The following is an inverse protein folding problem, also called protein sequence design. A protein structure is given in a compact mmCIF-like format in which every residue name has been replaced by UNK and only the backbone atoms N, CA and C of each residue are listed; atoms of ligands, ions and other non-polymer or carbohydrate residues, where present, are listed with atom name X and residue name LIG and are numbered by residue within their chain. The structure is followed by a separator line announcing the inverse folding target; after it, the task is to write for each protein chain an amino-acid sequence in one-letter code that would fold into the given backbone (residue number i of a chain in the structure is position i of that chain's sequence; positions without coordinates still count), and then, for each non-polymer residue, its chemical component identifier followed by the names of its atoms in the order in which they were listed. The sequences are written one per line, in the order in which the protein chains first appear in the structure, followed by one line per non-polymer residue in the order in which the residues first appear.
data_IF_382197864082
#
_entry.id   IF_382197864082
#
_cell.length_a   1.000
_cell.length_b   1.000
_cell.length_c   1.000
_cell.angle_alpha   90.00
_cell.angle_beta   90.00
_cell.angle_gamma   90.00
#
_symmetry.space_group_name_H-M   'P 1'
#
loop_
_entity.id
_entity.type
_entity.pdbx_description
1 polymer ?
#
# COMPACT_ATOMS: atom_id res chain seq x y z
N UNK A 1 17.98 -14.09 -21.80
CA UNK A 1 17.56 -13.07 -20.75
C UNK A 1 16.97 -12.95 -19.71
N UNK A 2 18.19 -12.46 -18.56
CA UNK A 2 16.83 -12.33 -17.47
C UNK A 2 16.08 -11.44 -17.62
N UNK A 3 14.65 -11.88 -17.19
CA UNK A 3 13.65 -10.86 -17.40
C UNK A 3 13.32 -10.03 -15.62
N UNK A 4 13.18 -9.02 -15.72
CA UNK A 4 12.41 -8.57 -14.40
C UNK A 4 11.37 -8.94 -14.04
N UNK A 5 11.80 -9.24 -12.75
CA UNK A 5 10.65 -10.04 -12.57
C UNK A 5 9.37 -9.04 -11.75
N UNK A 6 8.07 -8.64 -11.45
CA UNK A 6 7.78 -7.69 -11.05
C UNK A 6 7.24 -8.22 -9.86
N UNK A 7 7.73 -7.69 -8.32
CA UNK A 7 7.44 -7.60 -7.10
C UNK A 7 5.86 -8.72 -6.51
N UNK A 8 5.44 -8.05 -7.58
CA UNK A 8 3.76 -8.86 -7.17
C UNK A 8 2.76 -8.62 -8.19
N UNK A 9 2.78 -9.71 -8.82
CA UNK A 9 1.32 -9.76 -9.64
C UNK A 9 -0.51 -10.06 -8.33
N UNK A 10 -0.91 -9.30 -9.20
CA UNK A 10 -2.61 -9.65 -8.66
C UNK A 10 -3.43 -10.70 -10.22
N UNK A 11 -4.08 -11.42 -9.76
CA UNK A 11 -4.70 -12.56 -10.29
C UNK A 11 -6.29 -12.41 -10.11
N UNK A 12 -7.24 -12.04 -10.42
CA UNK A 12 -8.41 -11.92 -10.13
C UNK A 12 -9.22 -13.24 -10.99
N UNK A 13 -9.92 -14.12 -10.10
CA UNK A 13 -10.64 -15.46 -10.55
C UNK A 13 -12.27 -14.66 -10.36
N UNK A 14 -12.83 -15.27 -11.33
CA UNK A 14 -14.46 -15.15 -11.02
C UNK A 14 -14.98 -16.06 -12.26
N UNK A 15 -16.34 -16.25 -11.68
CA UNK A 15 -17.20 -16.86 -12.60
C UNK A 15 -17.73 -16.07 -14.16
N UNK A 16 -17.69 -16.19 -15.17
CA UNK A 16 -18.16 -15.44 -16.03
C UNK A 16 -19.49 -15.06 -16.08
N UNK A 17 -20.31 -15.95 -15.62
CA UNK A 17 -22.16 -15.57 -15.53
C UNK A 17 -22.30 -14.57 -14.17
N UNK A 18 -20.91 -13.95 -13.64
CA UNK A 18 -21.21 -13.49 -12.38
C UNK A 18 -21.09 -12.21 -12.94
N UNK A 19 -21.94 -11.31 -12.84
CA UNK A 19 -21.66 -9.92 -13.79
C UNK A 19 -21.38 -8.73 -12.92
N UNK A 20 -21.58 -8.58 -11.26
CA UNK A 20 -21.02 -8.14 -10.43
C UNK A 20 -19.73 -8.37 -10.22
N UNK A 21 -18.87 -9.88 -10.65
CA UNK A 21 -17.90 -9.89 -10.77
C UNK A 21 -16.72 -9.08 -11.43
N UNK A 22 -17.67 -9.01 -13.01
CA UNK A 22 -16.23 -7.89 -13.67
C UNK A 22 -16.10 -6.60 -12.75
N UNK A 23 -17.45 -5.70 -12.11
CA UNK A 23 -17.37 -4.75 -12.00
C UNK A 23 -16.42 -4.59 -10.43
N UNK A 24 -16.24 -5.68 -9.14
CA UNK A 24 -15.08 -5.91 -8.67
C UNK A 24 -14.12 -5.59 -9.36
N UNK A 25 -13.94 -6.59 -10.38
CA UNK A 25 -12.37 -6.92 -10.36
C UNK A 25 -11.80 -5.47 -11.78
N UNK A 26 -13.02 -4.63 -11.60
CA UNK A 26 -12.43 -3.59 -13.15
C UNK A 26 -11.73 -2.41 -11.34
N UNK A 27 -12.39 -2.69 -10.61
CA UNK A 27 -12.52 -1.18 -9.47
C UNK A 27 -11.13 -1.88 -9.10
N UNK A 28 -10.87 -3.19 -8.71
CA UNK A 28 -9.44 -3.60 -8.81
C UNK A 28 -8.37 -3.23 -8.78
N UNK A 29 -8.82 -3.71 -10.50
CA UNK A 29 -7.87 -3.29 -11.33
C UNK A 29 -7.00 -1.69 -11.96
N UNK A 30 -8.61 -1.12 -11.19
CA UNK A 30 -7.85 0.43 -10.81
C UNK A 30 -7.68 1.17 -9.93
N UNK A 31 -7.54 0.42 -8.69
CA UNK A 31 -7.22 0.83 -7.54
C UNK A 31 -5.45 -0.30 -7.22
N UNK A 32 -5.20 -0.87 -7.84
CA UNK A 32 -3.84 -1.40 -8.09
C UNK A 32 -2.77 -1.31 -8.88
N UNK A 33 -3.44 -1.28 -10.54
CA UNK A 33 -2.76 -1.23 -11.60
C UNK A 33 -2.93 0.65 -12.18
N UNK A 34 -4.09 0.56 -12.67
CA UNK A 34 -4.00 2.04 -13.65
C UNK A 34 -5.43 2.36 -13.37
N UNK A 35 -6.05 3.52 -13.00
CA UNK A 35 -7.56 4.04 -12.96
C UNK A 35 -7.48 4.66 -14.96
N UNK A 36 -8.45 3.66 -15.61
CA UNK A 36 -8.73 3.76 -16.85
C UNK A 36 -9.57 4.90 -17.18
N UNK A 37 -10.45 5.74 -16.20
CA UNK A 37 -11.22 6.18 -16.24
C UNK A 37 -10.55 7.83 -16.00
N UNK A 38 -9.26 7.65 -15.28
CA UNK A 38 -8.68 8.69 -14.73
C UNK A 38 -7.09 8.67 -15.34
N UNK A 39 -6.65 8.21 -16.74
CA UNK A 39 -5.26 8.20 -17.35
C UNK A 39 -4.27 8.94 -16.86
N UNK A 40 -4.45 10.17 -16.51
CA UNK A 40 -3.20 10.51 -15.80
C UNK A 40 -2.77 10.61 -14.51
N UNK A 41 -3.98 9.90 -13.00
CA UNK A 41 -3.49 9.54 -12.28
C UNK A 41 -2.21 8.20 -12.56
N UNK A 42 -1.88 8.62 -11.76
CA UNK A 42 -0.92 7.34 -11.59
C UNK A 42 -0.78 6.80 -10.64
N UNK A 43 -1.49 5.38 -10.96
CA UNK A 43 -1.51 3.97 -9.84
C UNK A 43 -0.10 3.28 -9.93
N UNK A 44 -0.34 2.17 -8.72
CA UNK A 44 0.70 1.84 -8.46
C UNK A 44 1.87 1.42 -9.35
N UNK A 45 0.94 0.58 -10.45
CA UNK A 45 1.85 -0.47 -11.64
C UNK A 45 1.52 -1.12 -11.38
N UNK A 46 0.84 -2.28 -10.49
CA UNK A 46 1.11 -3.43 -10.33
C UNK A 46 0.44 -4.43 -11.32
N UNK A 47 0.57 -4.91 -12.00
CA UNK A 47 -0.29 -6.00 -12.71
C UNK A 47 -1.26 -6.85 -12.01
N UNK A 48 -2.20 -6.51 -12.80
CA UNK A 48 -3.22 -7.12 -12.50
C UNK A 48 -3.89 -8.05 -13.81
N UNK A 49 -3.91 -9.49 -13.75
CA UNK A 49 -5.02 -10.07 -14.38
C UNK A 49 -5.99 -10.82 -14.05
N UNK A 50 -7.06 -10.63 -15.23
CA UNK A 50 -8.53 -11.71 -14.80
C UNK A 50 -8.19 -12.84 -15.05
N UNK A 51 -8.66 -13.58 -14.90
CA UNK A 51 -9.28 -15.57 -15.00
C UNK A 51 -10.37 -15.75 -14.53
N UNK A 52 -11.07 -15.42 -15.37
CA UNK A 52 -12.49 -15.39 -15.64
C UNK A 52 -13.55 -16.21 -17.11
N UNK A 53 -12.49 -16.62 -18.36
CA UNK A 53 -13.32 -17.26 -19.44
C UNK A 53 -12.81 -18.38 -19.05
N UNK A 54 -14.08 -19.18 -19.57
CA UNK A 54 -13.00 -20.85 -19.55
C UNK A 54 -12.63 -21.39 -20.68
N UNK A 55 -11.94 -21.76 -21.23
CA UNK A 55 -10.99 -22.16 -22.10
C UNK A 55 -11.37 -24.00 -22.51
N UNK A 56 -11.02 -24.59 -23.69
CA UNK A 56 -11.44 -26.06 -24.32
C UNK A 56 -11.23 -26.79 -23.11
N UNK A 57 -10.57 -26.73 -22.10
CA UNK A 57 -10.87 -27.41 -20.94
C UNK A 57 -11.66 -27.33 -20.06
N UNK A 58 -12.83 -25.97 -20.15
CA UNK A 58 -13.49 -25.85 -19.08
C UNK A 58 -13.24 -25.14 -17.93
N UNK A 59 -11.61 -24.57 -17.78
CA UNK A 59 -11.16 -24.19 -16.66
C UNK A 59 -10.58 -22.91 -17.47
N UNK A 60 -10.25 -21.45 -16.44
CA UNK A 60 -9.72 -20.42 -16.60
C UNK A 60 -8.65 -20.78 -17.15
N UNK A 61 -7.48 -19.66 -17.77
CA UNK A 61 -6.38 -20.13 -17.87
C UNK A 61 -4.99 -20.01 -16.98
N UNK A 62 -4.35 -20.61 -16.57
CA UNK A 62 -3.88 -21.16 -15.73
C UNK A 62 -2.78 -19.99 -15.00
N UNK A 63 -2.83 -19.85 -13.91
CA UNK A 63 -1.63 -18.79 -13.45
C UNK A 63 -0.65 -19.21 -13.23
N UNK A 64 0.56 -18.34 -14.14
CA UNK A 64 2.06 -18.56 -14.11
C UNK A 64 2.88 -17.46 -13.08
N UNK A 65 3.09 -18.58 -12.00
CA UNK A 65 3.25 -17.70 -10.79
C UNK A 65 5.31 -17.66 -10.69
N UNK A 66 5.41 -17.75 -11.80
CA UNK A 66 7.25 -18.10 -12.29
C UNK A 66 7.30 -16.00 -12.38
N UNK A 67 6.24 -15.47 -13.16
CA UNK A 67 6.61 -14.30 -13.57
C UNK A 67 6.86 -13.00 -13.03
N UNK A 68 6.76 -12.87 -11.23
CA UNK A 68 6.79 -12.30 -10.49
C UNK A 68 7.51 -13.18 -8.96
N UNK A 69 7.67 -12.28 -7.98
CA UNK A 69 8.00 -12.49 -6.77
C UNK A 69 7.25 -13.43 -6.01
N UNK A 70 6.56 -12.47 -6.18
CA UNK A 70 4.57 -12.93 -4.77
C UNK A 70 3.60 -12.52 -5.91
N UNK A 71 2.81 -13.53 -5.68
CA UNK A 71 1.57 -13.58 -6.62
C UNK A 71 0.29 -13.79 -5.18
N UNK A 72 -0.48 -12.65 -5.57
CA UNK A 72 -1.60 -12.41 -4.83
C UNK A 72 -2.98 -13.17 -5.76
N UNK A 73 -3.48 -13.90 -5.42
CA UNK A 73 -5.18 -14.78 -6.08
C UNK A 73 -6.07 -14.43 -5.18
N UNK A 74 -6.98 -13.46 -5.84
CA UNK A 74 -8.55 -13.22 -5.32
C UNK A 74 -9.12 -14.03 -6.02
N UNK A 75 -10.00 -14.73 -5.24
CA UNK A 75 -11.30 -15.36 -5.43
C UNK A 75 -12.45 -14.80 -5.27
N UNK A 76 -13.26 -14.18 -6.21
CA UNK A 76 -14.26 -13.78 -6.06
C UNK A 76 -15.60 -14.73 -6.15
N UNK A 77 -15.68 -15.53 -5.11
CA UNK A 77 -17.07 -16.79 -5.09
C UNK A 77 -18.07 -16.37 -5.04
N UNK A 78 -19.17 -16.02 -5.56
CA UNK A 78 -20.32 -16.07 -5.58
C UNK A 78 -21.18 -17.76 -5.68
N UNK A 79 -22.78 -17.20 -5.95
CA UNK A 79 -22.99 -19.14 -5.80
C UNK A 79 -22.96 -19.54 -7.32
N UNK A 80 -22.92 -19.14 -8.03
CA UNK A 80 -22.12 -19.94 -9.68
C UNK A 80 -21.19 -20.06 -9.42
N UNK A 81 -20.02 -19.72 -8.71
CA UNK A 81 -18.83 -20.06 -9.08
C UNK A 81 -18.66 -21.49 -7.61
N UNK A 82 -19.52 -21.33 -6.75
CA UNK A 82 -19.53 -22.41 -6.09
C UNK A 82 -20.10 -23.72 -6.52
N UNK A 83 -21.30 -23.21 -7.09
CA UNK A 83 -21.69 -24.65 -7.46
C UNK A 83 -21.32 -25.12 -8.89
N UNK A 84 -19.90 -24.59 -9.41
CA UNK A 84 -19.81 -24.83 -10.86
C UNK A 84 -18.16 -25.51 -10.34
N UNK A 85 -18.70 -27.71 -10.86
CA UNK A 85 -17.28 -28.38 -10.85
C UNK A 85 -15.57 -27.98 -11.37
N UNK A 86 -16.10 -27.14 -12.57
CA UNK A 86 -14.72 -26.71 -12.99
C UNK A 86 -13.81 -25.84 -12.12
N UNK A 87 -14.50 -24.93 -11.99
CA UNK A 87 -13.99 -24.04 -11.19
C UNK A 87 -13.57 -24.02 -9.65
N UNK A 88 -14.14 -25.29 -8.91
CA UNK A 88 -13.70 -25.92 -7.85
C UNK A 88 -12.37 -27.11 -7.94
N UNK A 89 -12.61 -27.78 -8.96
CA UNK A 89 -11.45 -28.06 -9.71
C UNK A 89 -9.98 -27.22 -9.90
N UNK A 90 -10.31 -25.97 -10.80
CA UNK A 90 -9.16 -25.06 -10.88
C UNK A 90 -8.70 -24.56 -9.25
N UNK A 91 -9.61 -24.16 -8.35
CA UNK A 91 -9.40 -23.67 -6.89
C UNK A 91 -8.49 -25.31 -6.16
N UNK A 92 -8.23 -26.32 -6.99
CA UNK A 92 -7.82 -27.50 -5.79
C UNK A 92 -6.32 -27.26 -6.92
N UNK A 93 -6.12 -27.22 -8.04
CA UNK A 93 -4.89 -26.72 -8.53
C UNK A 93 -4.73 -25.96 -7.93
N UNK A 94 -4.61 -24.51 -8.41
CA UNK A 94 -4.07 -23.34 -7.39
C UNK A 94 -3.66 -23.28 -6.10
N UNK A 95 -4.53 -24.22 -5.12
CA UNK A 95 -4.31 -24.62 -3.83
C UNK A 95 -3.33 -25.10 -3.27
N UNK A 96 -2.43 -26.10 -4.91
CA UNK A 96 -1.07 -26.79 -4.51
C UNK A 96 -0.24 -26.02 -5.06
N UNK A 97 -0.39 -24.86 -5.32
CA UNK A 97 0.98 -23.52 -5.41
C UNK A 97 0.96 -22.48 -4.22
N UNK A 98 0.02 -23.00 -3.57
CA UNK A 98 0.38 -21.83 -2.44
C UNK A 98 1.07 -22.26 -1.74
N UNK A 99 1.91 -21.07 -1.40
CA UNK A 99 3.31 -20.89 -0.68
C UNK A 99 3.36 -19.59 0.10
N UNK A 100 4.63 -19.53 0.84
CA UNK A 100 5.08 -18.11 0.83
C UNK A 100 4.97 -16.77 0.35
N UNK A 101 5.25 -17.15 -0.71
CA UNK A 101 5.44 -16.40 -2.30
C UNK A 101 3.91 -16.04 -3.00
N UNK A 102 3.06 -17.32 -3.45
CA UNK A 102 1.89 -17.34 -3.71
C UNK A 102 0.81 -17.47 -2.65
N UNK A 103 0.01 -16.18 -2.42
CA UNK A 103 -1.19 -16.09 -1.48
C UNK A 103 -2.46 -16.38 -2.08
N UNK A 104 -3.58 -17.51 -1.59
CA UNK A 104 -5.06 -16.93 -2.42
C UNK A 104 -5.68 -16.27 -1.18
N UNK A 105 -6.49 -14.73 -1.50
CA UNK A 105 -7.28 -14.26 -0.90
C UNK A 105 -9.17 -14.63 -1.46
N UNK A 106 -9.74 -15.54 -0.11
CA UNK A 106 -10.95 -15.90 -0.46
C UNK A 106 -11.77 -14.55 -0.67
N UNK A 107 -12.74 -13.89 -1.35
CA UNK A 107 -13.63 -13.06 -1.23
C UNK A 107 -15.13 -13.95 -0.84
N UNK A 108 -15.91 -13.81 0.13
CA UNK A 108 -17.19 -14.51 0.16
C UNK A 108 -18.14 -13.18 -0.21
N UNK A 109 -18.75 -13.51 -1.74
CA UNK A 109 -19.80 -12.75 -1.85
C UNK A 109 -21.22 -13.58 -2.00
N UNK A 110 -20.98 -14.78 -1.43
CA UNK A 110 -22.30 -15.54 -1.02
C UNK A 110 -22.32 -16.07 0.31
N UNK A 111 -23.39 -16.34 0.93
CA UNK A 111 -23.45 -16.92 2.43
C UNK A 111 -22.59 -18.48 2.50
N UNK A 112 -22.55 -18.83 1.74
CA UNK A 112 -22.16 -20.35 2.14
C UNK A 112 -20.76 -20.43 1.45
N UNK A 113 -20.00 -19.11 1.29
CA UNK A 113 -18.90 -19.07 0.16
C UNK A 113 -17.69 -19.98 0.87
N UNK A 114 -17.85 -19.75 2.44
CA UNK A 114 -16.95 -20.21 3.31
C UNK A 114 -17.02 -22.07 3.61
N UNK A 115 -17.68 -22.74 2.51
CA UNK A 115 -18.16 -24.27 2.92
C UNK A 115 -17.95 -24.66 1.79
N UNK A 116 -17.31 -23.86 0.54
CA UNK A 116 -16.93 -24.95 -0.92
C UNK A 116 -16.02 -26.06 -0.92
N UNK A 117 -15.93 -26.63 0.32
CA UNK A 117 -15.16 -27.32 0.40
C UNK A 117 -13.53 -27.29 -0.46
N UNK A 118 -13.02 -28.11 -0.57
CA UNK A 118 -11.87 -27.82 -1.03
C UNK A 118 -10.32 -27.11 -0.17
N UNK A 119 -9.13 -27.02 0.21
CA UNK A 119 -8.21 -26.82 1.01
C UNK A 119 -8.89 -25.30 1.65
N UNK A 120 -9.83 -24.73 0.72
CA UNK A 120 -9.98 -23.37 1.43
C UNK A 120 -10.32 -23.19 2.60
N UNK A 121 -11.26 -24.07 3.28
CA UNK A 121 -12.13 -24.10 4.92
C UNK A 121 -10.93 -23.29 5.64
N UNK A 122 -9.77 -23.47 5.49
CA UNK A 122 -8.55 -23.45 6.82
C UNK A 122 -8.55 -21.53 6.55
N UNK A 123 -8.60 -21.45 5.54
CA UNK A 123 -8.44 -19.85 4.98
C UNK A 123 -9.20 -18.67 5.67
N UNK A 124 -8.88 -17.83 5.77
CA UNK A 124 -9.63 -16.21 6.01
C UNK A 124 -10.34 -15.60 5.13
N UNK A 125 -11.43 -15.68 5.07
CA UNK A 125 -12.13 -14.92 3.88
C UNK A 125 -12.30 -13.72 4.12
N UNK A 126 -11.97 -13.11 3.00
CA UNK A 126 -12.88 -11.38 2.90
C UNK A 126 -13.98 -11.66 3.29
N UNK A 127 -14.97 -11.45 4.19
CA UNK A 127 -16.41 -11.26 3.95
C UNK A 127 -17.27 -9.64 3.52
N UNK A 128 -17.03 -9.73 2.01
CA UNK A 128 -17.85 -8.70 1.24
C UNK A 128 -19.59 -8.44 1.58
N UNK A 129 -20.22 -9.26 2.36
CA UNK A 129 -21.71 -9.61 2.55
C UNK A 129 -22.06 -8.76 3.58
N UNK A 130 -20.81 -8.19 4.34
CA UNK A 130 -20.91 -7.36 5.56
C UNK A 130 -20.21 -6.37 5.81
N UNK A 131 -20.96 -5.13 6.22
CA UNK A 131 -20.31 -3.81 6.51
C UNK A 131 -20.80 -3.19 7.72
N UNK A 132 -19.95 -3.00 8.84
CA UNK A 132 -19.98 -2.18 9.93
C UNK A 132 -21.48 -3.34 11.19
N UNK A 133 -21.55 -4.52 10.88
CA UNK A 133 -22.58 -5.20 10.99
C UNK A 133 -23.67 -5.26 10.24
N UNK A 134 -23.86 -5.12 9.18
CA UNK A 134 -24.96 -4.50 8.58
C UNK A 134 -24.39 -5.66 7.52
N UNK A 135 -25.72 -6.50 7.04
CA UNK A 135 -25.90 -6.96 5.65
C UNK A 135 -26.32 -6.40 4.82
N UNK A 136 -24.96 -6.81 3.57
CA UNK A 136 -24.88 -5.98 2.56
C UNK A 136 -26.02 -6.40 1.20
N UNK A 137 -26.70 -6.08 0.35
CA UNK A 137 -27.33 -6.51 -0.51
C UNK A 137 -26.75 -5.92 -1.91
N UNK A 138 -26.06 -7.02 -2.63
CA UNK A 138 -25.26 -6.44 -3.48
C UNK A 138 -25.66 -5.89 -4.88
N UNK A 139 -27.02 -6.30 -5.13
CA UNK A 139 -27.48 -5.85 -6.17
C UNK A 139 -28.03 -4.34 -5.98
N UNK A 140 -28.04 -3.69 -4.95
CA UNK A 140 -28.15 -2.19 -4.29
C UNK A 140 -26.71 -1.21 -4.55
N UNK A 141 -26.54 -0.66 -5.59
CA UNK A 141 -25.75 0.16 -5.77
C UNK A 141 -24.71 0.83 -4.74
N UNK A 142 -25.61 0.70 -3.65
CA UNK A 142 -24.83 1.97 -2.80
C UNK A 142 -24.21 0.58 -1.64
N UNK A 143 -24.69 -0.37 -1.52
CA UNK A 143 -24.16 -1.66 -0.79
C UNK A 143 -23.12 -2.33 -1.59
N UNK A 144 -23.39 -2.49 -2.66
CA UNK A 144 -21.88 -2.64 -4.27
C UNK A 144 -20.86 -1.98 -3.69
N UNK A 145 -20.90 -0.66 -3.82
CA UNK A 145 -19.81 0.28 -3.28
C UNK A 145 -19.23 0.27 -2.03
N UNK A 146 -20.21 0.11 -0.64
CA UNK A 146 -19.13 -0.60 0.40
C UNK A 146 -18.71 -1.55 0.34
N UNK A 147 -18.88 -2.98 -0.70
CA UNK A 147 -18.57 -4.40 -0.57
C UNK A 147 -17.26 -3.53 -1.49
N UNK A 148 -17.52 -3.20 -2.27
CA UNK A 148 -15.87 -3.34 -3.36
C UNK A 148 -14.76 -2.08 -2.60
N UNK A 149 -15.35 -1.24 -1.45
CA UNK A 149 -14.12 -0.23 -0.67
C UNK A 149 -13.34 -1.08 0.04
N UNK A 150 -14.29 -2.07 0.94
CA UNK A 150 -13.94 -3.30 1.76
C UNK A 150 -12.79 -4.04 1.42
N UNK A 151 -13.59 -5.12 0.30
CA UNK A 151 -12.58 -5.41 -0.08
C UNK A 151 -11.11 -5.16 -1.04
N UNK A 152 -11.15 -3.57 -1.28
CA UNK A 152 -9.92 -2.87 -1.60
C UNK A 152 -9.41 -2.71 -0.62
N UNK A 153 -9.56 -2.08 0.65
CA UNK A 153 -8.86 -1.98 2.09
C UNK A 153 -8.25 -3.35 2.66
N UNK A 154 -8.98 -4.30 2.23
CA UNK A 154 -9.08 -5.67 3.18
C UNK A 154 -7.51 -6.43 2.06
N UNK A 155 -7.25 -6.08 0.50
CA UNK A 155 -6.67 -6.03 -0.18
C UNK A 155 -5.36 -5.87 -0.34
N UNK A 156 -5.65 -4.21 -0.07
CA UNK A 156 -4.65 -3.19 0.24
C UNK A 156 -3.42 -3.43 1.22
N UNK A 157 -3.92 -3.65 2.51
CA UNK A 157 -3.72 -4.22 3.60
C UNK A 157 -3.11 -5.75 3.48
N UNK A 158 -3.39 -6.39 2.90
CA UNK A 158 -2.91 -7.90 3.06
C UNK A 158 -1.55 -8.22 1.76
N UNK A 159 -2.00 -7.40 0.72
CA UNK A 159 -0.72 -7.36 -0.39
C UNK A 159 0.28 -6.04 -0.02
N UNK A 160 0.03 -5.30 0.97
CA UNK A 160 1.06 -4.43 1.84
C UNK A 160 2.13 -5.73 2.59
N UNK A 161 1.37 -6.87 3.50
CA UNK A 161 1.63 -7.53 4.34
C UNK A 161 2.52 -8.39 3.53
N UNK A 162 2.06 -8.83 2.42
CA UNK A 162 3.26 -10.00 1.99
C UNK A 162 4.01 -9.56 1.14
N UNK A 163 4.50 -8.27 0.78
CA UNK A 163 5.66 -7.51 0.28
C UNK A 163 6.34 -6.90 1.50
N UNK A 164 6.09 -6.71 2.60
CA UNK A 164 6.24 -6.87 4.13
C UNK A 164 7.62 -7.68 4.84
N UNK A 165 7.34 -8.98 4.06
CA UNK A 165 7.93 -10.06 4.28
C UNK A 165 9.38 -9.99 4.21
N UNK A 166 9.68 -9.09 3.37
CA UNK A 166 11.05 -9.11 3.10
C UNK A 166 12.26 -8.30 3.13
N UNK A 167 12.10 -7.21 3.73
CA UNK A 167 13.09 -6.21 4.46
C UNK A 167 14.21 -6.96 5.23
N UNK A 168 15.52 -7.15 4.57
CA UNK A 168 16.26 -7.99 5.13
C UNK A 168 16.51 -7.50 6.86
N UNK A 169 16.06 -7.71 7.73
CA UNK A 169 15.60 -7.66 8.83
C UNK A 169 16.65 -8.61 9.70
N UNK A 170 17.42 -8.44 10.93
CA UNK A 170 17.65 -9.97 11.63
C UNK A 170 16.80 -11.03 11.68
N UNK A 171 17.24 -11.78 11.62
CA UNK A 171 16.44 -13.10 11.35
C UNK A 171 15.41 -13.13 12.78
N UNK A 172 15.71 -12.86 13.84
CA UNK A 172 14.98 -12.38 15.07
C UNK A 172 14.25 -11.51 14.65
N UNK A 173 13.93 -10.26 14.05
CA UNK A 173 13.38 -8.85 13.94
C UNK A 173 11.88 -9.29 12.28
N UNK A 174 12.46 -10.44 11.88
CA UNK A 174 12.11 -11.04 10.48
C UNK A 174 10.72 -12.32 11.07
N UNK A 175 10.88 -13.21 11.93
CA UNK A 175 10.01 -13.70 12.70
C UNK A 175 8.96 -13.11 12.98
N UNK A 176 9.11 -11.72 13.91
CA UNK A 176 8.10 -11.23 15.16
C UNK A 176 7.28 -10.30 13.86
N UNK A 177 7.55 -9.71 12.42
CA UNK A 177 6.69 -9.39 11.56
C UNK A 177 6.34 -9.94 10.49
N UNK A 178 6.35 -11.67 10.16
CA UNK A 178 5.58 -12.65 9.60
C UNK A 178 4.15 -12.01 9.89
N UNK A 179 3.12 -12.02 9.16
CA UNK A 179 2.13 -11.71 9.28
C UNK A 179 1.91 -10.71 10.45
N UNK A 180 2.04 -9.76 10.57
CA UNK A 180 1.70 -8.73 11.55
C UNK A 180 0.94 -7.46 10.76
N UNK A 181 0.04 -6.90 11.35
CA UNK A 181 -0.60 -5.78 10.78
C UNK A 181 -0.08 -4.86 10.35
N UNK A 182 -0.53 -3.92 8.92
CA UNK A 182 0.33 -2.65 9.05
C UNK A 182 0.03 -1.23 10.03
N UNK A 183 1.01 -0.79 10.42
CA UNK A 183 0.88 0.06 11.73
C UNK A 183 0.84 1.51 11.09
N UNK A 184 -0.45 2.25 11.70
CA UNK A 184 -0.38 3.63 11.74
C UNK A 184 -0.01 4.28 12.38
N UNK A 185 0.86 5.70 12.70
CA UNK A 185 0.96 6.78 13.74
C UNK A 185 -0.43 7.75 13.48
N UNK A 186 -0.94 7.62 14.58
CA UNK A 186 -1.99 9.24 14.58
C UNK A 186 -1.62 10.57 15.18
N UNK A 187 -0.96 11.15 14.50
CA UNK A 187 -0.45 12.41 14.76
C UNK A 187 -1.47 13.46 14.43
N UNK A 188 -1.59 14.17 15.79
CA UNK A 188 -2.23 15.35 15.74
C UNK A 188 -2.31 16.45 16.74
N UNK A 189 -2.87 17.42 16.72
CA UNK A 189 -2.70 18.32 17.74
C UNK A 189 -3.99 18.22 18.92
N UNK A 190 -3.48 18.06 20.10
CA UNK A 190 -4.44 17.68 21.39
C UNK A 190 -5.41 18.55 22.09
N UNK A 191 -5.00 20.14 21.49
CA UNK A 191 -6.04 21.05 20.83
C UNK A 191 -7.75 20.91 20.57
N UNK A 192 -6.98 20.85 19.52
CA UNK A 192 -8.78 20.70 18.51
C UNK A 192 -8.31 19.40 17.60
N UNK A 193 -7.42 18.69 17.52
CA UNK A 193 -7.58 17.56 16.69
C UNK A 193 -7.88 16.00 17.43
N UNK A 194 -7.61 16.31 18.84
CA UNK A 194 -8.12 15.08 19.78
C UNK A 194 -8.95 13.99 19.66
N UNK A 195 -10.16 14.76 19.41
CA UNK A 195 -11.48 14.40 19.31
C UNK A 195 -11.88 13.06 18.23
N UNK A 196 -10.99 14.06 17.04
CA UNK A 196 -11.65 13.33 15.45
C UNK A 196 -10.75 12.07 15.35
N UNK A 197 -9.29 12.10 15.97
CA UNK A 197 -7.84 10.82 15.72
C UNK A 197 -8.99 9.86 16.97
N UNK A 198 -9.56 10.30 18.01
CA UNK A 198 -9.79 9.16 18.95
C UNK A 198 -10.70 8.45 17.82
N UNK A 199 -12.34 9.04 17.22
CA UNK A 199 -12.56 8.87 16.68
C UNK A 199 -12.62 7.71 15.75
N UNK A 200 -11.48 8.31 14.96
CA UNK A 200 -10.68 7.29 13.86
C UNK A 200 -10.15 6.24 14.54
N UNK A 201 -9.38 6.36 15.28
CA UNK A 201 -8.58 4.59 16.08
C UNK A 201 -9.69 4.29 16.59
N UNK A 202 -11.03 4.36 17.20
CA UNK A 202 -11.74 3.66 17.36
C UNK A 202 -12.86 3.15 15.91
N UNK A 203 -12.80 3.91 14.90
CA UNK A 203 -13.47 3.24 14.27
C UNK A 203 -12.77 2.00 13.36
N UNK A 204 -10.84 1.99 13.60
CA UNK A 204 -10.16 1.10 12.80
C UNK A 204 -10.33 -0.10 13.80
N UNK A 205 -10.15 -0.39 15.54
CA UNK A 205 -10.23 -0.79 16.35
C UNK A 205 -10.94 -2.09 15.74
N UNK A 206 -12.17 -0.92 15.58
CA UNK A 206 -13.92 -1.78 15.34
C UNK A 206 -14.22 -2.67 14.28
N UNK A 207 -13.19 -2.34 13.17
CA UNK A 207 -13.94 -2.42 11.77
C UNK A 207 -12.61 -2.55 10.71
N UNK A 208 -11.09 -2.69 11.50
CA UNK A 208 -10.31 -3.30 10.11
C UNK A 208 -9.12 -4.24 11.11
N UNK A 209 -8.18 -4.52 10.48
CA UNK A 209 -6.82 -5.60 10.80
C UNK A 209 -5.89 -4.90 10.92
N UNK A 210 -5.74 -3.46 11.28
CA UNK A 210 -4.65 -2.45 11.12
C UNK A 210 -4.03 -2.58 12.86
N UNK A 211 -2.80 -2.17 13.25
CA UNK A 211 -2.25 -1.65 14.33
C UNK A 211 -2.34 -0.58 14.22
N UNK A 212 -2.62 0.17 15.39
CA UNK A 212 -2.80 1.96 15.81
C UNK A 212 -1.75 2.06 16.65
N UNK A 213 -1.00 2.99 16.46
CA UNK A 213 0.03 3.64 17.68
C UNK A 213 -0.41 5.34 17.99
N UNK A 214 -1.21 5.86 19.22
CA UNK A 214 -1.71 6.65 19.63
C UNK A 214 -1.01 7.48 20.74
N UNK A 215 -0.68 8.46 20.57
CA UNK A 215 0.84 9.10 21.51
C UNK A 215 -0.20 8.65 23.40
N UNK A 216 -1.54 9.30 23.29
CA UNK A 216 -1.07 9.64 24.58
C UNK A 216 -1.24 7.95 25.62
N UNK A 217 -1.35 6.91 24.72
CA UNK A 217 -1.90 6.03 25.71
C UNK A 217 -0.89 4.69 25.61
N UNK A 218 0.18 4.73 25.12
CA UNK A 218 0.88 3.58 24.37
C UNK A 218 2.28 3.77 24.82
N UNK A 219 2.49 4.70 25.10
CA UNK A 219 4.24 4.97 26.26
C UNK A 219 4.16 4.38 27.02
N UNK A 220 5.00 3.82 27.42
CA UNK A 220 4.91 3.20 28.86
C UNK A 220 6.31 3.82 29.65
N UNK A 221 5.66 4.32 31.08
CA UNK A 221 6.32 4.73 32.09
C UNK A 221 7.27 4.63 32.38
N UNK A 222 8.54 5.49 32.30
CA UNK A 222 9.99 5.66 32.68
C UNK A 222 10.54 4.83 31.16
N UNK A 223 10.61 5.34 30.12
CA UNK A 223 11.19 5.17 28.80
C UNK A 223 11.43 6.44 28.25
N UNK A 224 12.29 6.72 27.49
CA UNK A 224 13.13 7.74 26.72
C UNK A 224 11.80 8.24 25.64
N UNK A 225 10.50 9.34 25.78
CA UNK A 225 9.88 9.61 25.10
C UNK A 225 10.07 9.67 23.35
N UNK A 226 11.56 10.48 23.56
CA UNK A 226 11.91 10.79 22.24
C UNK A 226 12.57 9.29 21.45
N UNK A 227 13.01 8.41 21.50
CA UNK A 227 13.37 7.60 21.23
C UNK A 227 12.29 6.29 21.07
N UNK A 228 11.38 6.28 21.32
CA UNK A 228 10.01 5.54 21.48
C UNK A 228 9.24 5.80 20.36
N UNK A 229 9.40 6.87 20.05
CA UNK A 229 8.14 7.86 19.13
C UNK A 229 9.28 7.72 17.94
N UNK A 230 11.02 7.73 17.84
CA UNK A 230 11.36 8.17 16.55
C UNK A 230 11.58 6.29 16.21
N UNK A 231 11.34 5.14 16.87
CA UNK A 231 10.85 3.97 16.71
C UNK A 231 10.00 3.41 16.54
N UNK A 232 8.57 4.27 16.51
CA UNK A 232 7.21 3.94 16.29
C UNK A 232 7.60 4.32 15.09
N UNK A 233 7.78 6.06 14.53
CA UNK A 233 7.27 6.15 13.05
C UNK A 233 7.97 5.35 12.65
N UNK A 234 9.33 5.19 12.25
CA UNK A 234 9.96 4.41 11.78
C UNK A 234 9.06 3.23 10.91
N UNK A 235 8.32 2.20 11.81
CA UNK A 235 7.92 1.46 11.61
C UNK A 235 6.26 1.52 11.17
N UNK A 236 5.80 2.86 11.02
CA UNK A 236 4.43 2.85 10.63
C UNK A 236 4.34 3.70 9.29
N UNK A 237 2.93 3.78 9.36
CA UNK A 237 2.42 5.02 8.62
C UNK A 237 2.02 6.09 8.78
N UNK A 238 3.02 7.66 9.05
CA UNK A 238 1.72 8.47 9.16
C UNK A 238 0.67 8.73 9.14
N UNK A 239 -0.29 9.23 9.59
CA UNK A 239 -2.07 9.83 9.25
C UNK A 239 -1.42 11.21 10.03
N UNK A 240 -1.54 12.04 9.38
CA UNK A 240 -1.24 13.66 10.36
C UNK A 240 -3.28 14.22 10.06
N UNK A 241 -3.64 14.28 11.50
CA UNK A 241 -4.91 15.32 11.45
C UNK A 241 -4.43 16.80 11.14
N UNK A 242 -4.41 17.15 10.14
CA UNK A 242 -3.96 18.58 10.15
C UNK A 242 -4.82 19.49 10.49
N UNK A 243 -5.12 20.04 11.44
CA UNK A 243 -5.66 20.80 11.89
C UNK A 243 -5.37 22.69 12.33
N UNK A 244 -6.13 23.55 12.61
CA UNK A 244 -6.08 24.85 12.61
C UNK A 244 -4.48 24.81 13.32
N UNK A 245 -4.30 24.82 14.91
CA UNK A 245 -3.31 24.94 15.55
C UNK A 245 -2.09 23.56 14.95
N UNK A 246 -1.81 22.18 14.08
CA UNK A 246 -1.35 21.53 14.40
C UNK A 246 0.20 22.11 13.74
N UNK A 247 0.65 22.80 12.95
CA UNK A 247 1.98 23.48 12.69
C UNK A 247 2.59 24.44 13.77
N UNK A 248 1.30 24.60 14.78
CA UNK A 248 1.91 25.59 15.79
C UNK A 248 2.56 24.43 17.10
N UNK A 249 2.00 23.60 17.07
CA UNK A 249 2.95 22.32 17.62
C UNK A 249 4.16 21.80 17.16
N UNK A 250 5.33 21.95 18.32
CA UNK A 250 6.27 21.55 17.91
C UNK A 250 6.79 20.00 17.95
N UNK A 251 5.69 19.06 18.75
CA UNK A 251 6.11 18.11 18.35
C UNK A 251 5.01 17.12 17.05
N UNK A 252 3.96 17.72 16.95
CA UNK A 252 2.98 17.64 15.27
C UNK A 252 4.48 17.69 14.10
N UNK A 253 5.23 18.92 14.37
CA UNK A 253 6.27 19.44 13.17
C UNK A 253 7.36 18.41 13.48
N UNK A 254 7.87 18.00 14.46
CA UNK A 254 8.78 16.75 15.08
C UNK A 254 8.51 15.31 14.67
N UNK A 255 7.16 15.14 14.51
CA UNK A 255 7.07 13.57 13.95
C UNK A 255 7.11 13.54 12.36
N UNK A 256 6.29 14.76 11.80
CA UNK A 256 6.32 15.17 9.97
C UNK A 256 7.99 14.65 9.88
N UNK A 257 8.59 15.36 10.75
CA UNK A 257 10.18 15.36 10.10
C UNK A 257 10.76 13.81 10.27
N UNK A 258 10.61 13.36 11.34
CA UNK A 258 11.10 12.27 11.79
C UNK A 258 10.57 11.52 10.48
N UNK A 259 9.05 11.00 10.27
CA UNK A 259 8.67 10.40 9.12
C UNK A 259 9.35 10.65 7.82
N UNK A 260 9.44 11.87 7.50
CA UNK A 260 10.67 11.94 6.17
C UNK A 260 11.79 11.70 6.46
N UNK A 261 12.69 11.90 7.70
CA UNK A 261 13.78 11.20 7.08
C UNK A 261 13.61 9.54 7.25
N UNK A 262 13.05 9.08 7.98
CA UNK A 262 12.60 7.46 7.70
C UNK A 262 11.79 7.08 6.54
N UNK A 263 11.85 8.25 5.34
CA UNK A 263 10.92 7.27 4.50
C UNK A 263 9.73 6.66 4.65
N UNK A 264 8.60 7.32 5.94
CA UNK A 264 7.56 6.47 6.18
C UNK A 264 6.67 7.30 4.97
N UNK A 265 5.94 6.55 4.82
CA UNK A 265 4.51 7.11 4.11
C UNK A 265 3.97 7.57 4.60
N UNK A 266 3.37 9.07 4.47
CA UNK A 266 2.86 10.17 5.26
C UNK A 266 1.64 10.62 4.34
N UNK A 267 0.42 10.11 5.16
CA UNK A 267 -0.99 10.65 3.82
C UNK A 267 -1.28 12.24 5.82
N UNK A 268 -1.79 13.14 4.55
CA UNK A 268 -2.59 14.35 5.89
C UNK A 268 -4.15 14.50 5.64
N UNK A 269 -4.33 14.46 6.52
CA UNK A 269 -6.28 14.51 6.29
C UNK A 269 -6.40 16.09 6.66
N UNK A 270 -7.04 17.13 5.99
CA UNK A 270 -7.30 18.45 6.33
C UNK A 270 -8.69 18.40 7.21
N UNK A 271 -8.15 19.01 8.13
CA UNK A 271 -9.54 18.99 9.17
C UNK A 271 -9.62 20.89 9.44
N UNK A 272 -8.99 21.76 8.40
CA UNK A 272 -9.61 23.16 8.80
C UNK A 272 -10.39 23.77 9.11
N UNK A 273 -10.60 24.77 9.98
CA UNK A 273 -11.95 25.32 10.54
C UNK A 273 -12.03 26.82 9.84
N UNK A 274 -10.59 27.77 10.11
CA UNK A 274 -10.20 28.78 10.14
C UNK A 274 -9.20 28.88 9.48
N UNK A 275 -8.34 28.21 9.61
CA UNK A 275 -7.14 27.85 8.25
C UNK A 275 -5.31 27.83 9.42
N UNK A 276 -4.60 27.27 8.37
CA UNK A 276 -3.33 27.64 9.20
C UNK A 276 -2.87 28.63 9.99
N UNK A 277 -2.82 28.01 11.42
CA UNK A 277 -2.29 29.39 11.53
C UNK A 277 -0.54 30.09 11.53
N UNK A 278 0.10 28.72 11.43
CA UNK A 278 1.82 29.00 10.95
C UNK A 278 2.20 27.52 9.58
N UNK A 279 2.67 28.05 8.34
CA UNK A 279 2.70 27.71 7.72
C UNK A 279 3.84 26.08 8.23
N UNK A 280 3.55 25.33 7.63
CA UNK A 280 4.87 24.30 7.64
C UNK A 280 5.32 23.65 6.46
N UNK A 281 6.01 24.16 5.55
CA UNK A 281 6.62 23.22 4.19
C UNK A 281 5.92 21.81 4.01
N UNK A 282 6.92 21.25 5.06
CA UNK A 282 7.41 19.66 5.07
C UNK A 282 5.93 19.08 5.19
N UNK A 283 4.68 19.76 5.01
CA UNK A 283 3.08 19.08 4.45
C UNK A 283 2.64 19.21 3.14
N UNK A 284 3.38 20.05 2.56
CA UNK A 284 2.73 20.97 1.27
C UNK A 284 2.89 19.69 0.06
N UNK A 285 3.95 18.64 0.08
CA UNK A 285 4.21 17.40 -0.82
C UNK A 285 3.55 16.19 -0.98
N UNK A 286 2.67 16.18 0.26
CA UNK A 286 2.19 14.46 0.91
C UNK A 286 0.82 14.48 0.14
N UNK A 287 0.27 13.20 -0.03
CA UNK A 287 -0.86 12.67 -0.69
C UNK A 287 -1.82 13.72 1.00
N UNK A 288 -3.26 13.92 0.16
CA UNK A 288 -3.68 14.69 1.31
C UNK A 288 -5.02 14.34 0.83
N UNK A 289 -5.94 14.26 2.02
CA UNK A 289 -7.83 14.28 1.74
C UNK A 289 -8.50 15.05 2.85
N UNK A 290 -9.69 15.53 2.86
CA UNK A 290 -10.47 16.00 3.48
C UNK A 290 -11.35 15.02 4.15
N UNK A 291 -11.86 15.79 5.33
CA UNK A 291 -13.21 15.26 5.92
C UNK A 291 -14.58 16.24 5.50
N UNK A 292 -15.28 15.10 5.18
CA UNK A 292 -16.76 15.75 4.64
C UNK A 292 -17.64 15.15 5.53
N UNK A 293 -18.92 15.62 5.13
CA UNK A 293 -20.28 15.23 6.08
C UNK A 293 -20.32 13.91 6.74
N UNK A 294 -19.63 12.35 5.95
CA UNK A 294 -19.90 10.78 6.04
C UNK A 294 -18.59 10.55 7.09
N UNK A 295 -18.79 10.73 8.11
CA UNK A 295 -17.43 10.26 8.99
C UNK A 295 -16.96 9.08 8.85
N UNK A 296 -18.36 7.76 8.39
CA UNK A 296 -17.50 6.75 8.48
C UNK A 296 -16.58 6.60 6.94
N UNK A 297 -17.45 6.70 5.61
CA UNK A 297 -16.77 6.54 4.28
C UNK A 297 -15.54 7.61 4.36
N UNK A 298 -15.43 8.64 5.22
CA UNK A 298 -14.11 9.57 4.73
C UNK A 298 -13.37 8.77 5.96
N UNK A 299 -13.29 7.93 6.89
CA UNK A 299 -12.41 6.96 7.25
C UNK A 299 -11.76 5.93 6.81
N UNK A 300 -13.01 4.86 5.74
CA UNK A 300 -12.29 4.37 4.90
C UNK A 300 -11.10 4.62 3.90
N UNK A 301 -11.86 6.37 3.02
CA UNK A 301 -11.22 7.03 2.81
C UNK A 301 -9.52 7.38 2.74
N UNK A 302 -9.60 7.52 4.24
CA UNK A 302 -8.04 7.57 4.91
C UNK A 302 -7.50 6.50 5.10
N UNK A 303 -7.63 5.33 5.28
CA UNK A 303 -7.39 4.05 5.49
C UNK A 303 -6.65 4.20 4.07
N UNK A 304 -7.72 3.54 3.33
CA UNK A 304 -7.65 3.19 1.73
C UNK A 304 -5.87 4.00 1.09
N UNK A 305 -6.26 5.45 1.40
CA UNK A 305 -5.11 6.26 0.97
C UNK A 305 -3.75 6.01 1.71
N UNK A 306 -4.36 5.86 2.85
CA UNK A 306 -2.68 4.91 3.52
C UNK A 306 -1.91 3.95 2.89
N UNK A 307 -2.45 3.11 3.28
CA UNK A 307 -2.42 1.21 2.84
C UNK A 307 -1.81 1.30 0.99
N UNK A 308 -2.55 2.63 0.35
CA UNK A 308 -2.26 2.86 -0.84
C UNK A 308 -0.47 3.23 -1.20
N UNK A 309 -0.35 4.60 0.09
CA UNK A 309 0.97 4.82 0.05
C UNK A 309 2.17 4.00 0.74
N UNK A 310 1.23 2.77 1.62
CA UNK A 310 2.59 2.00 2.34
C UNK A 310 2.84 1.08 0.76
N UNK A 311 1.36 0.34 0.55
CA UNK A 311 1.91 -0.56 -0.55
C UNK A 311 2.80 0.13 -1.84
N UNK A 312 2.56 1.13 -2.23
CA UNK A 312 3.13 1.98 -3.80
C UNK A 312 4.69 1.95 -3.07
N UNK A 313 5.35 2.10 -1.58
CA UNK A 313 6.67 2.99 -1.37
C UNK A 313 6.96 1.19 -1.52
N UNK A 314 6.46 0.15 -0.57
CA UNK A 314 7.36 -0.69 -0.55
C UNK A 314 7.62 -1.42 -2.07
N UNK A 315 6.16 -1.45 -2.93
CA UNK A 315 6.36 -2.06 -4.82
C UNK A 315 7.84 -1.50 -5.36
N UNK A 316 7.69 0.04 -5.22
CA UNK A 316 8.73 0.74 -6.02
C UNK A 316 10.00 0.95 -5.52
N UNK A 317 10.23 0.16 -4.07
CA UNK A 317 11.41 0.32 -3.73
C UNK A 317 12.03 -1.18 -4.56
N UNK A 318 11.70 -2.23 -4.26
CA UNK A 318 11.42 -3.32 -4.79
C UNK A 318 11.57 -3.63 -6.29
N UNK A 319 10.60 -2.98 -7.29
CA UNK A 319 10.74 -3.05 -8.15
C UNK A 319 12.51 -2.51 -8.98
N UNK A 320 12.51 -1.48 -8.48
CA UNK A 320 13.98 -0.57 -8.78
C UNK A 320 15.21 -1.52 -7.85
N UNK A 321 15.09 -1.64 -6.89
CA UNK A 321 15.98 -2.71 -6.78
C UNK A 321 16.21 -4.21 -7.66
N UNK A 322 14.71 -4.40 -7.79
CA UNK A 322 15.05 -5.85 -9.19
C UNK A 322 15.69 -5.17 -10.44
N UNK A 323 15.61 -4.19 -10.84
CA UNK A 323 15.93 -3.17 -11.61
C UNK A 323 17.26 -3.23 -11.85
N UNK A 324 17.76 -2.59 -10.56
CA UNK A 324 19.39 -2.22 -10.20
C UNK A 324 19.95 -3.32 -10.37
N UNK A 325 19.66 -4.55 -10.08
CA UNK A 325 19.97 -6.05 -9.88
C UNK A 325 20.48 -6.96 -11.60
N UNK A 326 19.17 -6.21 -12.06
CA UNK A 326 19.36 -6.64 -13.86
C UNK A 326 20.57 -5.65 -14.49
N UNK A 327 20.29 -4.88 -14.52
CA UNK A 327 21.55 -3.71 -14.75
C UNK A 327 23.11 -4.74 -15.16
N UNK A 328 23.11 -5.24 -14.04
CA UNK A 328 24.73 -5.64 -13.72
C UNK A 328 25.79 -4.98 -12.89
N UNK A 329 25.17 -3.64 -12.65
CA UNK A 329 25.66 -2.94 -11.69
C UNK A 329 25.30 -3.02 -10.67
N UNK A 330 26.82 -3.73 -9.92
CA UNK A 330 26.87 -4.28 -8.29
C UNK A 330 27.56 -2.67 -7.62
N UNK A 331 26.63 -1.36 -8.29
CA UNK A 331 27.25 -0.10 -7.83
C UNK A 331 26.93 0.72 -6.52
N UNK A 332 27.96 0.31 -5.87
CA UNK A 332 28.00 0.72 -4.66
C UNK A 332 27.33 2.16 -4.30
N UNK A 333 27.16 3.04 -5.30
CA UNK A 333 27.04 4.50 -5.38
C UNK A 333 25.99 4.50 -5.61
N UNK A 334 24.72 3.57 -5.93
CA UNK A 334 23.42 3.87 -6.11
C UNK A 334 22.38 4.12 -4.94
N UNK A 335 21.69 4.76 -4.98
CA UNK A 335 20.70 5.42 -3.40
C UNK A 335 19.11 4.72 -4.16
N UNK A 336 18.21 4.26 -4.03
CA UNK A 336 16.95 4.37 -3.98
C UNK A 336 16.06 4.86 -3.88
N UNK A 337 14.92 5.61 -3.99
CA UNK A 337 14.23 5.69 -3.34
C UNK A 337 12.91 5.42 -3.92
N UNK A 338 11.71 5.86 -3.54
CA UNK A 338 10.47 5.41 -3.91
C UNK A 338 9.26 6.36 -4.18
N UNK A 339 9.85 7.92 -4.50
CA UNK A 339 8.99 8.55 -4.71
C UNK A 339 10.24 9.66 -5.48
N UNK A 340 9.71 10.38 -6.20
CA UNK A 340 10.81 11.52 -6.76
C UNK A 340 11.34 12.26 -5.72
N UNK A 341 12.78 12.41 -6.14
CA UNK A 341 13.78 13.20 -4.94
C UNK A 341 13.49 14.78 -4.17
N UNK A 342 13.47 14.69 -3.02
CA UNK A 342 13.23 16.05 -1.92
C UNK A 342 14.32 16.29 -1.38
N UNK A 343 14.33 16.73 -0.24
CA UNK A 343 15.15 17.59 0.48
C UNK A 343 15.76 16.45 1.79
N UNK A 344 15.16 16.05 2.10
CA UNK A 344 15.53 14.62 2.90
C UNK A 344 16.04 13.56 2.27
N UNK A 345 15.89 13.40 1.12
CA UNK A 345 16.43 12.49 0.14
C UNK A 345 18.46 12.68 0.30
N UNK A 346 18.74 13.76 0.65
CA UNK A 346 20.01 14.16 0.82
C UNK A 346 21.01 13.91 1.91
N UNK A 347 19.99 13.61 2.95
CA UNK A 347 20.85 13.25 3.79
C UNK A 347 21.44 11.60 3.98
N UNK A 348 20.67 11.01 2.94
CA UNK A 348 21.07 9.29 2.76
C UNK A 348 22.45 9.58 1.25
N UNK A 349 22.36 10.61 0.33
CA UNK A 349 23.15 10.98 -0.82
C UNK A 349 24.67 11.15 0.28
N UNK A 350 23.98 11.88 1.37
CA UNK A 350 25.71 12.49 2.07
C UNK A 350 26.22 11.53 2.75
N UNK A 351 25.34 10.40 3.30
CA UNK A 351 25.93 9.10 3.99
C UNK A 351 26.89 8.20 3.13
N UNK A 352 26.46 8.53 1.76
CA UNK A 352 26.62 7.39 0.45
C UNK A 352 28.06 8.23 0.10
N UNK A 353 28.23 9.98 -0.09
CA UNK A 353 29.40 10.51 -0.50
C UNK A 353 30.55 10.19 0.10
N UNK A 354 30.23 9.75 1.71
CA UNK A 354 31.08 9.26 2.89
C UNK A 354 31.89 8.10 2.54
N UNK A 355 31.52 7.64 1.65
CA UNK A 355 31.85 6.10 1.54
C UNK A 355 32.48 6.10 -0.04
N UNK A 356 31.56 6.54 -0.58
CA UNK A 356 32.35 6.78 -2.35
C UNK A 356 32.81 7.98 -2.91
N UNK A 357 33.85 8.27 -3.46
CA UNK A 357 34.46 9.15 -4.08
C UNK A 357 33.50 8.91 -5.82
N UNK A 358 32.76 8.21 -5.92
CA UNK A 358 32.18 8.33 -7.21
C UNK A 358 30.75 8.63 -7.85
N UNK A 359 30.30 9.55 -8.54
CA UNK A 359 29.15 9.93 -8.84
C UNK A 359 27.73 9.69 -8.14
N UNK A 360 27.31 9.22 -7.52
CA UNK A 360 26.35 9.07 -6.60
C UNK A 360 24.53 8.97 -7.55
N UNK A 361 24.07 8.19 -8.14
CA UNK A 361 22.94 7.64 -8.88
C UNK A 361 21.93 7.69 -7.74
N UNK A 362 20.94 8.41 -8.31
CA UNK A 362 19.54 8.54 -7.39
C UNK A 362 18.84 7.70 -8.80
N UNK A 363 18.36 6.28 -8.04
CA UNK A 363 17.40 5.60 -8.77
C UNK A 363 16.15 6.17 -8.15
N UNK A 364 14.55 6.78 -8.87
CA UNK A 364 13.39 6.66 -8.42
C UNK A 364 12.59 6.31 -9.62
N UNK A 365 11.06 5.91 -9.30
CA UNK A 365 10.12 5.71 -10.23
C UNK A 365 9.99 6.54 -11.62
N UNK A 366 9.72 6.16 -12.71
CA UNK A 366 8.93 6.97 -13.53
C UNK A 366 7.63 7.35 -13.44
N UNK A 367 7.44 8.29 -13.86
CA UNK A 367 8.15 9.46 -14.61
C UNK A 367 9.71 10.02 -14.34
N UNK A 368 10.13 10.63 -15.66
CA UNK A 368 11.27 11.41 -15.49
C UNK A 368 10.68 13.00 -14.54
N UNK A 369 11.55 13.41 -13.64
CA UNK A 369 11.28 14.91 -13.34
C UNK A 369 11.03 15.76 -14.55
N UNK A 370 10.58 16.92 -14.50
CA UNK A 370 11.05 18.16 -15.75
C UNK A 370 12.36 18.30 -15.73
N UNK A 371 12.55 19.02 -16.60
CA UNK A 371 13.76 19.85 -17.03
C UNK A 371 14.37 21.22 -15.73
N UNK A 372 13.51 21.82 -15.88
CA UNK A 372 13.70 22.78 -14.69
C UNK A 372 13.91 22.16 -13.04
N UNK A 373 12.94 21.25 -12.93
CA UNK A 373 13.19 20.64 -11.83
C UNK A 373 14.80 19.79 -11.38
N UNK A 374 15.36 19.23 -12.77
CA UNK A 374 16.09 18.22 -12.90
C UNK A 374 18.02 19.72 -12.57
N UNK A 375 17.28 20.24 -13.40
CA UNK A 375 18.43 21.55 -13.11
C UNK A 375 18.42 22.33 -11.51
N UNK A 376 17.60 22.64 -11.49
CA UNK A 376 17.39 22.77 -9.88
C UNK A 376 18.14 21.94 -9.03
N UNK A 377 17.75 20.60 -9.25
CA UNK A 377 18.67 19.39 -8.18
C UNK A 377 20.09 19.21 -8.58
N UNK A 378 20.38 19.45 -9.92
CA UNK A 378 21.66 19.71 -10.49
C UNK A 378 22.54 21.04 -9.61
N UNK A 379 21.83 22.21 -9.60
CA UNK A 379 22.51 23.04 -9.20
C UNK A 379 22.72 22.70 -7.60
N UNK A 380 22.12 22.51 -6.71
CA UNK A 380 22.23 21.67 -5.50
C UNK A 380 23.93 20.80 -5.33
N UNK A 381 24.11 20.04 -6.28
CA UNK A 381 24.87 19.08 -6.49
C UNK A 381 25.06 18.53 -7.75
N UNK A 382 26.25 18.90 -8.31
CA UNK A 382 26.22 18.56 -9.81
C UNK A 382 27.22 17.15 -9.76
N UNK A 383 27.29 16.43 -8.89
CA UNK A 383 27.84 15.32 -8.46
C UNK A 383 27.00 14.00 -8.18
N UNK A 384 25.66 14.44 -8.63
CA UNK A 384 24.71 13.75 -8.35
C UNK A 384 23.88 13.67 -9.49
N UNK A 385 23.89 12.22 -9.98
CA UNK A 385 22.84 11.68 -11.66
C UNK A 385 21.67 11.54 -10.80
N UNK A 386 20.47 12.36 -11.07
CA UNK A 386 18.69 11.47 -10.82
C UNK A 386 18.63 10.76 -12.14
N UNK A 387 18.01 9.56 -12.02
CA UNK A 387 17.47 8.60 -12.96
C UNK A 387 16.28 8.03 -12.75
N UNK A 388 15.85 7.11 -13.85
CA UNK A 388 14.52 6.77 -13.56
C UNK A 388 14.92 5.03 -14.36
N UNK A 389 14.37 4.11 -14.44
CA UNK A 389 13.84 3.28 -15.02
C UNK A 389 14.06 3.56 -16.39
N UNK A 390 13.25 4.00 -17.25
CA UNK A 390 13.38 4.80 -18.28
C UNK A 390 14.99 5.34 -19.14
N UNK A 391 15.39 6.23 -17.69
CA UNK A 391 16.63 7.23 -18.52
C UNK A 391 17.76 6.77 -17.97
N UNK A 392 17.72 5.51 -17.17
CA UNK A 392 18.76 4.63 -16.75
C UNK A 392 19.64 3.41 -17.78
N UNK A 393 18.61 3.26 -18.72
CA UNK A 393 18.80 2.76 -19.89
C UNK A 393 19.45 3.15 -21.42
N UNK A 394 19.28 4.65 -21.19
CA UNK A 394 19.63 5.55 -22.39
C UNK A 394 20.93 5.86 -22.66
N UNK A 395 21.71 5.11 -21.16
CA UNK A 395 23.43 5.98 -21.37
C UNK A 395 23.86 4.91 -21.07
#
# INVERSE_FOLDING_TARGET
MNRIKYPLNIYVVWHPDFGIGKIIAEEIYSSFCRDYKNPLSRGIGIPVYFRYVKLNNNQPLEIETSEAEKNAIILLIDEKFFMDDDYRDYVEKLNKKVDSNNRIYPVSLFNKAHTIGCSLGNLQFINALKFNNSDLDLSNETDLNLSIKKIITDILHDCSRLLLVFQPISEDEENDRIGSPVKLFLSHAKIDGEKITIEFKKFIENNLKLDVFFDTVDIANGYDFAKQFEKEIKHSALVVFHTDEYSTREWCRREVLIAKKHKSPIVVVHNLKTGEKRAFPYLGNMPTTTLEDDRFLDFYKIVNLTLYQVLNNIYQIRLLESFKNLSGNSNENISIISSPPELFNFIDINNLKKITDKEIVVLYPDPPLGIEELNILNEIDENIKFVTPITFNSN
#
